data_IF_058593976181
#
_entry.id   IF_058593976181
#
_cell.length_a   1.000
_cell.length_b   1.000
_cell.length_c   1.000
_cell.angle_alpha   90.00
_cell.angle_beta   90.00
_cell.angle_gamma   90.00
#
_symmetry.space_group_name_H-M   'P 1'
#
loop_
_entity.id
_entity.type
_entity.pdbx_description
1 polymer ?
#
# COMPACT_ATOMS: atom_id res chain seq x y z
N UNK A 1 19.93 -37.67 5.74
CA UNK A 1 18.19 -37.37 5.95
C UNK A 1 17.82 -37.80 4.48
N UNK A 2 16.93 -38.49 3.75
CA UNK A 2 16.28 -38.43 2.29
C UNK A 2 16.44 -37.06 2.19
N UNK A 3 16.03 -36.83 0.74
CA UNK A 3 16.25 -35.78 0.15
C UNK A 3 14.96 -34.66 0.34
N UNK A 4 13.78 -36.24 -0.40
CA UNK A 4 12.20 -35.73 -0.26
C UNK A 4 11.74 -35.40 1.42
N UNK A 5 12.27 -35.69 2.55
CA UNK A 5 12.50 -35.69 4.15
C UNK A 5 12.55 -34.50 4.36
N UNK A 6 13.96 -33.57 3.70
CA UNK A 6 14.07 -32.47 3.70
C UNK A 6 13.05 -31.59 3.47
N UNK A 7 12.89 -32.00 2.23
CA UNK A 7 12.04 -31.00 1.30
C UNK A 7 10.20 -30.91 1.99
N UNK A 8 9.81 -32.07 2.24
CA UNK A 8 8.87 -31.93 3.07
C UNK A 8 8.71 -31.40 4.02
N UNK A 9 9.98 -31.60 5.54
CA UNK A 9 9.86 -30.41 6.42
C UNK A 9 9.84 -28.92 6.12
N UNK A 10 10.52 -28.69 4.77
CA UNK A 10 10.86 -26.97 4.78
C UNK A 10 9.60 -26.55 3.98
N UNK A 11 8.57 -27.28 2.87
CA UNK A 11 7.17 -27.13 2.45
C UNK A 11 6.41 -27.21 4.07
N UNK A 12 6.01 -27.70 4.85
CA UNK A 12 5.35 -27.88 6.16
C UNK A 12 5.97 -26.59 6.60
N UNK A 13 7.00 -25.94 7.16
CA UNK A 13 7.57 -24.71 7.87
C UNK A 13 7.12 -23.47 7.08
N UNK A 14 6.87 -23.75 5.75
CA UNK A 14 6.61 -22.59 4.90
C UNK A 14 5.08 -22.22 4.87
N UNK A 15 4.75 -23.07 4.89
CA UNK A 15 2.84 -23.75 5.40
C UNK A 15 2.54 -23.22 6.47
N UNK A 16 3.56 -23.41 7.59
CA UNK A 16 3.08 -22.81 8.99
C UNK A 16 3.32 -21.43 9.02
N UNK A 17 4.02 -20.88 8.27
CA UNK A 17 5.01 -19.58 8.67
C UNK A 17 4.08 -18.23 7.59
N UNK A 18 3.81 -18.81 6.06
CA UNK A 18 3.21 -18.01 5.52
C UNK A 18 1.60 -18.83 4.21
N UNK A 19 1.17 -17.77 4.28
CA UNK A 19 -0.09 -17.68 3.35
C UNK A 19 0.00 -16.90 2.00
N UNK A 20 -0.50 -17.90 0.63
CA UNK A 20 0.42 -17.69 -0.39
C UNK A 20 -1.57 -17.54 -1.17
N UNK A 21 -1.70 -16.03 -1.59
CA UNK A 21 -3.04 -15.77 -1.92
C UNK A 21 -2.88 -14.93 -3.65
N UNK A 22 -3.72 -15.26 -4.67
CA UNK A 22 -4.15 -14.01 -5.35
C UNK A 22 -4.36 -13.17 -5.28
N UNK A 23 -4.76 -12.22 -5.80
CA UNK A 23 -5.32 -10.04 -5.54
C UNK A 23 -6.10 -10.76 -5.17
N UNK A 24 -7.53 -11.42 -6.06
CA UNK A 24 -8.73 -11.28 -5.87
C UNK A 24 -9.25 -12.34 -4.76
N UNK A 25 -8.10 -13.60 -4.25
CA UNK A 25 -8.49 -14.29 -2.76
C UNK A 25 -7.70 -13.60 -1.58
N UNK A 26 -7.06 -12.44 -1.60
CA UNK A 26 -6.72 -11.95 -0.56
C UNK A 26 -8.13 -10.93 -0.95
N UNK A 27 -8.44 -9.66 -1.49
CA UNK A 27 -9.66 -9.03 -1.45
C UNK A 27 -10.95 -10.27 -1.31
N UNK A 28 -11.27 -10.95 -1.36
CA UNK A 28 -12.22 -11.96 -0.58
C UNK A 28 -12.34 -12.21 0.99
N UNK A 29 -10.91 -12.74 1.30
CA UNK A 29 -10.14 -13.29 2.70
C UNK A 29 -10.47 -12.09 3.33
N UNK A 30 -9.83 -10.87 3.22
CA UNK A 30 -10.01 -9.68 3.57
C UNK A 30 -11.61 -8.96 3.90
N UNK A 31 -12.36 -9.26 2.81
CA UNK A 31 -14.18 -9.46 3.18
C UNK A 31 -14.92 -10.17 3.78
N UNK A 32 -14.13 -11.36 3.91
CA UNK A 32 -14.66 -12.36 4.17
C UNK A 32 -14.89 -12.47 5.94
N UNK A 33 -13.84 -12.07 6.24
CA UNK A 33 -13.19 -12.20 7.89
C UNK A 33 -12.89 -10.54 8.16
N UNK A 34 -14.10 -9.64 7.26
CA UNK A 34 -14.33 -8.55 8.23
C UNK A 34 -15.45 -7.56 7.76
N UNK A 35 -16.32 -7.75 6.74
CA UNK A 35 -17.29 -7.31 6.71
C UNK A 35 -18.61 -7.87 6.80
N UNK A 36 -18.22 -9.25 7.42
CA UNK A 36 -19.59 -10.60 7.89
C UNK A 36 -19.81 -10.05 8.99
N UNK A 37 -19.82 -8.86 9.43
CA UNK A 37 -19.53 -9.05 11.69
C UNK A 37 -20.66 -8.00 11.82
N UNK A 38 -21.68 -7.94 12.40
CA UNK A 38 -22.95 -7.00 12.77
C UNK A 38 -23.94 -6.81 11.70
N UNK A 39 -24.37 -8.31 11.67
CA UNK A 39 -25.88 -7.88 11.14
C UNK A 39 -27.07 -7.58 12.13
N UNK A 40 -27.55 -6.50 12.08
CA UNK A 40 -28.68 -5.43 12.81
C UNK A 40 -27.86 -4.20 13.44
N UNK A 41 -27.16 -4.11 13.65
CA UNK A 41 -26.20 -2.89 14.44
C UNK A 41 -26.38 -1.87 13.55
N UNK A 42 -26.00 -0.54 14.33
CA UNK A 42 -25.62 0.79 13.16
C UNK A 42 -24.96 0.80 12.83
N UNK A 43 -24.43 1.80 11.73
CA UNK A 43 -23.52 1.42 10.76
C UNK A 43 -21.84 1.94 11.99
N UNK A 44 -21.88 2.60 12.75
CA UNK A 44 -21.31 3.01 13.39
C UNK A 44 -20.69 1.92 14.63
N UNK A 45 -21.47 1.20 15.00
CA UNK A 45 -21.10 -0.03 15.35
C UNK A 45 -20.68 -1.16 14.79
N UNK A 46 -21.20 -1.19 13.42
CA UNK A 46 -20.37 -2.34 12.31
C UNK A 46 -19.33 -1.84 11.99
N UNK A 47 -19.04 -0.54 11.65
CA UNK A 47 -17.30 0.02 11.24
C UNK A 47 -16.28 -0.68 12.69
N UNK A 48 -16.93 0.16 13.78
CA UNK A 48 -15.74 -0.30 14.58
C UNK A 48 -15.84 -2.50 15.07
N UNK A 49 -16.92 -2.90 14.82
CA UNK A 49 -16.70 -4.56 14.28
C UNK A 49 -15.73 -4.67 13.39
N UNK A 50 -15.94 -4.19 12.31
CA UNK A 50 -14.78 -4.41 11.25
C UNK A 50 -13.27 -4.33 11.73
N UNK A 51 -13.46 -2.52 12.14
CA UNK A 51 -12.17 -2.47 12.54
C UNK A 51 -11.29 -3.33 13.40
N UNK A 52 -12.23 -3.64 14.36
CA UNK A 52 -11.72 -5.10 15.38
C UNK A 52 -11.14 -6.22 14.79
N UNK A 53 -12.16 -6.28 13.74
CA UNK A 53 -11.77 -7.43 13.38
C UNK A 53 -10.44 -7.79 12.25
N UNK A 54 -10.30 -6.63 11.96
CA UNK A 54 -9.01 -6.04 10.46
C UNK A 54 -8.14 -6.34 11.80
N UNK A 55 -8.26 -6.06 12.96
CA UNK A 55 -6.85 -5.71 13.88
C UNK A 55 -6.49 -6.79 14.37
N UNK A 56 -7.63 -7.82 14.94
CA UNK A 56 -7.09 -9.29 15.01
C UNK A 56 -6.59 -10.49 13.98
N UNK A 57 -6.92 -9.81 13.11
CA UNK A 57 -5.98 -10.48 11.74
C UNK A 57 -4.69 -10.18 11.89
N UNK A 58 -4.55 -8.80 11.16
CA UNK A 58 -3.91 -7.93 10.05
C UNK A 58 -2.70 -7.51 11.39
N UNK A 59 -3.13 -7.21 12.33
CA UNK A 59 -1.57 -6.62 13.57
C UNK A 59 -1.04 -7.70 13.44
N UNK A 60 0.45 -7.04 13.59
CA UNK A 60 1.54 -7.85 14.05
C UNK A 60 1.92 -8.78 12.91
N UNK A 61 1.17 -8.41 11.36
CA UNK A 61 1.54 -8.87 9.99
C UNK A 61 2.56 -8.52 9.13
N UNK A 62 3.23 -8.81 8.63
CA UNK A 62 3.73 -8.62 6.92
C UNK A 62 2.83 -9.37 6.11
N UNK A 63 2.87 -8.27 5.18
CA UNK A 63 1.99 -8.49 3.93
C UNK A 63 2.71 -8.04 2.28
N UNK A 64 3.68 -9.09 1.82
CA UNK A 64 4.39 -8.59 0.76
C UNK A 64 3.14 -8.95 -0.36
N UNK A 65 3.53 -7.77 -1.52
CA UNK A 65 2.50 -7.60 -2.44
C UNK A 65 3.69 -7.65 -3.79
N UNK A 66 3.99 -8.79 -4.46
CA UNK A 66 4.49 -8.91 -5.76
C UNK A 66 3.31 -8.35 -6.81
N UNK A 67 4.15 -7.56 -7.69
CA UNK A 67 3.61 -6.98 -8.71
C UNK A 67 2.65 -5.99 -8.32
N UNK A 68 3.10 -5.29 -7.48
CA UNK A 68 2.11 -4.25 -6.95
C UNK A 68 1.03 -2.85 -7.99
N UNK A 69 2.03 -3.34 -8.79
CA UNK A 69 1.47 -1.90 -10.04
C UNK A 69 0.12 -2.62 -10.56
N UNK A 70 -0.01 -4.19 -9.89
CA UNK A 70 -1.31 -4.07 -10.20
C UNK A 70 -2.63 -4.17 -9.53
N UNK A 71 -2.52 -3.61 -8.62
CA UNK A 71 -3.54 -3.44 -7.47
C UNK A 71 -3.84 -1.65 -6.89
N UNK A 72 -3.17 -0.92 -7.85
CA UNK A 72 -3.06 0.26 -7.47
C UNK A 72 -4.68 0.81 -8.54
N UNK A 73 -5.06 2.02 -7.38
CA UNK A 73 -6.00 2.36 -7.82
C UNK A 73 -5.73 3.58 -9.08
N UNK A 74 -6.35 3.79 -9.96
CA UNK A 74 -6.23 4.26 -11.38
C UNK A 74 -7.56 5.03 -11.37
N UNK A 75 -7.70 6.27 -12.35
CA UNK A 75 -8.51 6.66 -13.00
C UNK A 75 -9.84 5.71 -13.73
N UNK A 76 -8.55 5.08 -14.28
CA UNK A 76 -9.35 3.19 -15.16
C UNK A 76 -10.08 2.75 -14.43
N UNK A 77 -8.98 1.92 -12.88
CA UNK A 77 -9.26 1.13 -12.14
C UNK A 77 -9.55 1.88 -10.70
N UNK A 78 -11.03 2.54 -10.43
CA UNK A 78 -11.33 2.92 -9.27
C UNK A 78 -12.00 2.20 -8.84
N UNK A 79 -12.25 0.75 -9.58
CA UNK A 79 -13.07 -0.12 -8.71
C UNK A 79 -12.42 -1.52 -8.16
N UNK A 80 -11.25 -1.16 -8.31
CA UNK A 80 -9.96 -2.07 -7.53
C UNK A 80 -10.43 -2.30 -6.44
N UNK A 81 -11.45 -3.40 -5.69
CA UNK A 81 -11.79 -4.08 -4.27
C UNK A 81 -10.63 -3.98 -3.58
N UNK A 82 -9.21 -4.27 -4.46
CA UNK A 82 -8.17 -5.02 -3.62
C UNK A 82 -7.27 -4.03 -2.94
N UNK A 83 -7.36 -3.03 -3.47
CA UNK A 83 -6.46 -1.45 -3.46
C UNK A 83 -7.16 -0.59 -2.19
N UNK A 84 -8.43 -0.56 -2.23
CA UNK A 84 -9.00 0.33 -1.29
C UNK A 84 -9.60 -0.53 0.39
N UNK A 85 -9.47 -2.47 -0.20
CA UNK A 85 -9.06 -3.36 1.15
C UNK A 85 -8.04 -2.48 1.36
N UNK A 86 -6.64 -2.93 1.29
CA UNK A 86 -5.50 -2.78 1.51
C UNK A 86 -5.64 -1.31 2.31
N UNK A 87 -5.79 -0.33 1.55
CA UNK A 87 -6.15 1.03 2.26
C UNK A 87 -6.87 0.87 3.62
N UNK A 88 -7.63 0.41 3.77
CA UNK A 88 -8.61 0.31 4.88
C UNK A 88 -7.80 -0.97 5.69
N UNK A 89 -7.27 -1.64 5.75
CA UNK A 89 -6.16 -2.38 6.27
C UNK A 89 -5.22 -1.15 6.82
N UNK A 90 -4.44 -0.68 6.10
CA UNK A 90 -3.22 0.18 6.29
C UNK A 90 -3.23 1.39 7.18
N UNK A 91 -4.90 2.11 7.25
CA UNK A 91 -5.42 3.10 7.87
C UNK A 91 -6.05 2.36 9.43
N UNK A 92 -6.08 1.20 9.42
CA UNK A 92 -6.74 0.93 10.91
C UNK A 92 -6.09 -0.41 11.53
N UNK A 93 -5.21 -0.84 11.03
CA UNK A 93 -4.46 -1.96 11.36
C UNK A 93 -3.45 -1.55 12.57
N UNK A 94 -2.25 -2.30 13.25
CA UNK A 94 -1.59 -1.53 14.05
C UNK A 94 -0.25 -2.32 14.00
N UNK A 95 0.89 -1.93 13.56
CA UNK A 95 2.30 -2.86 13.63
C UNK A 95 2.23 -3.58 12.60
N UNK A 96 1.41 -3.38 11.27
CA UNK A 96 1.27 -4.28 10.34
C UNK A 96 2.30 -3.69 9.65
N UNK A 97 3.04 -4.18 8.64
CA UNK A 97 4.11 -4.00 7.76
C UNK A 97 3.71 -4.26 6.12
N UNK A 98 3.94 -3.41 5.47
CA UNK A 98 3.80 -3.76 3.76
C UNK A 98 5.33 -3.72 3.30
N UNK A 99 5.19 -4.35 2.30
CA UNK A 99 6.34 -4.54 1.35
C UNK A 99 6.09 -4.85 -0.09
N UNK A 100 5.86 -3.86 -0.77
CA UNK A 100 5.44 -3.97 -2.50
C UNK A 100 7.02 -4.21 -3.21
N UNK A 101 6.74 -4.89 -3.81
CA UNK A 101 7.64 -5.27 -4.75
C UNK A 101 7.01 -4.91 -6.79
N UNK A 102 7.37 -4.25 -7.27
CA UNK A 102 7.58 -3.75 -8.66
C UNK A 102 8.71 -3.55 -9.20
N UNK A 103 8.64 -3.92 -10.80
CA UNK A 103 9.82 -3.59 -11.46
C UNK A 103 8.87 -2.13 -12.39
N UNK A 104 7.90 -1.80 -12.15
CA UNK A 104 7.26 -0.91 -12.94
C UNK A 104 6.45 -0.02 -11.96
N UNK A 105 6.60 0.32 -10.55
CA UNK A 105 6.04 1.34 -9.81
C UNK A 105 4.96 2.82 -10.49
N UNK A 106 5.49 2.67 -11.51
CA UNK A 106 4.74 3.75 -12.43
C UNK A 106 4.83 3.19 -13.61
N UNK A 107 3.32 2.68 -14.55
CA UNK A 107 3.32 2.21 -15.44
C UNK A 107 2.16 3.46 -16.42
N UNK A 108 0.99 3.77 -15.96
CA UNK A 108 0.33 5.00 -16.92
C UNK A 108 0.19 5.84 -16.41
N UNK A 109 0.25 6.52 -15.39
CA UNK A 109 0.41 8.14 -15.02
C UNK A 109 1.33 8.17 -13.90
N UNK A 110 1.90 9.45 -13.94
CA UNK A 110 2.36 10.25 -12.40
C UNK A 110 1.61 10.00 -11.24
N UNK A 111 0.09 10.07 -11.44
CA UNK A 111 -0.60 10.10 -10.45
C UNK A 111 -0.47 8.67 -8.99
N UNK A 112 -0.28 7.80 -10.29
CA UNK A 112 -0.46 6.42 -8.84
C UNK A 112 0.62 6.88 -8.03
N UNK A 113 1.35 7.12 -8.40
CA UNK A 113 3.06 7.78 -7.33
C UNK A 113 2.09 8.06 -5.99
N UNK A 114 0.61 9.20 -5.65
CA UNK A 114 0.23 9.93 -5.17
C UNK A 114 -0.06 8.18 -3.99
N UNK A 115 -1.22 7.41 -4.68
CA UNK A 115 -1.72 6.23 -4.33
C UNK A 115 -0.66 5.13 -3.62
N UNK A 116 0.03 4.95 -3.85
CA UNK A 116 1.20 4.21 -3.27
C UNK A 116 1.68 5.04 -2.23
N UNK A 117 2.30 6.07 -2.21
CA UNK A 117 2.62 6.69 -0.91
C UNK A 117 1.76 7.23 -0.58
N UNK A 118 0.63 7.10 -0.51
CA UNK A 118 -0.66 7.61 0.93
C UNK A 118 -0.83 5.77 1.23
N UNK A 119 -1.18 4.68 0.27
CA UNK A 119 -0.64 3.74 1.02
C UNK A 119 0.20 3.15 2.21
N UNK A 120 1.57 3.69 1.79
CA UNK A 120 2.68 3.43 2.50
C UNK A 120 2.59 4.49 3.98
N UNK A 121 2.44 5.77 3.79
CA UNK A 121 2.17 6.63 4.77
C UNK A 121 1.19 6.48 5.52
N UNK A 122 0.07 5.77 5.19
CA UNK A 122 -1.25 5.31 6.17
C UNK A 122 -1.01 4.34 6.62
N UNK A 123 -0.17 3.41 6.28
CA UNK A 123 0.36 2.09 7.56
C UNK A 123 1.16 2.57 7.95
N UNK A 124 1.99 3.83 8.64
CA UNK A 124 2.84 4.51 9.20
C UNK A 124 2.36 5.11 10.02
N UNK A 125 0.94 5.68 9.82
CA UNK A 125 -0.22 6.61 10.55
C UNK A 125 0.37 7.76 10.14
N UNK A 126 1.21 8.62 9.06
CA UNK A 126 1.75 9.23 8.85
C UNK A 126 0.35 10.12 8.42
N UNK A 127 0.40 11.46 7.51
CA UNK A 127 -0.38 12.07 6.83
C UNK A 127 -0.55 11.93 5.68
N UNK A 128 -1.81 11.65 4.81
CA UNK A 128 -2.06 11.44 3.13
C UNK A 128 -2.12 12.99 2.68
N UNK A 129 -1.26 12.45 1.29
CA UNK A 129 -1.36 13.61 0.62
C UNK A 129 -2.55 13.71 -0.55
N UNK A 130 -2.76 14.99 -1.09
CA UNK A 130 -3.72 14.65 -2.01
C UNK A 130 -3.16 15.14 -3.42
N UNK A 131 -3.64 14.71 -4.26
CA UNK A 131 -2.89 14.91 -6.07
C UNK A 131 -2.75 16.78 -6.21
N UNK A 132 -3.48 17.07 -5.95
CA UNK A 132 -3.73 18.22 -6.15
C UNK A 132 -2.42 19.49 -5.06
N UNK A 133 -1.79 18.76 -4.16
CA UNK A 133 -0.99 19.45 -3.84
C UNK A 133 0.45 18.91 -4.41
N UNK A 134 0.69 17.98 -4.99
CA UNK A 134 1.74 17.32 -5.70
C UNK A 134 1.91 17.85 -7.13
N UNK A 135 0.40 17.88 -7.94
CA UNK A 135 0.50 17.84 -9.19
C UNK A 135 -0.47 19.35 -9.66
N UNK A 136 0.05 20.21 -10.34
CA UNK A 136 -0.97 21.08 -11.51
C UNK A 136 -2.33 20.33 -12.53
N UNK A 137 -3.38 20.96 -13.13
CA UNK A 137 -3.73 20.28 -13.70
C UNK A 137 -3.10 20.27 -15.47
N UNK A 138 -2.27 19.95 -15.63
CA UNK A 138 -0.97 20.11 -16.52
C UNK A 138 -0.23 19.05 -16.25
N UNK A 139 -0.16 18.59 -15.08
CA UNK A 139 0.92 17.59 -14.10
C UNK A 139 2.03 17.69 -13.88
N UNK A 140 2.59 19.01 -14.08
CA UNK A 140 3.51 19.38 -13.23
C UNK A 140 3.47 19.67 -11.91
N UNK A 141 4.97 19.45 -11.24
CA UNK A 141 4.54 19.65 -10.05
C UNK A 141 4.27 21.04 -9.48
N UNK A 142 3.27 21.35 -8.47
CA UNK A 142 2.79 22.25 -7.81
C UNK A 142 4.49 23.62 -7.26
N UNK A 143 4.08 24.52 -7.44
CA UNK A 143 5.69 25.53 -7.14
C UNK A 143 5.56 26.11 -5.86
N UNK A 144 6.52 26.00 -5.13
CA UNK A 144 6.82 26.95 -3.87
C UNK A 144 5.99 28.10 -4.18
N UNK A 145 5.36 28.80 -3.04
CA UNK A 145 4.80 29.69 -2.50
C UNK A 145 5.38 30.34 -1.27
N UNK A 146 6.30 31.43 -1.57
CA UNK A 146 6.70 32.15 -0.13
C UNK A 146 5.83 33.85 -0.28
N UNK A 147 6.49 33.95 0.84
CA UNK A 147 5.62 35.92 1.20
C UNK A 147 6.63 36.54 0.73
N UNK A 148 6.01 37.62 1.19
CA UNK A 148 7.26 38.92 0.44
C UNK A 148 8.24 38.76 1.72
N UNK A 149 8.42 38.24 2.51
CA UNK A 149 9.64 37.92 3.98
C UNK A 149 10.34 36.74 3.41
N UNK A 150 10.42 35.89 2.21
CA UNK A 150 10.58 34.45 1.62
C UNK A 150 10.30 33.42 2.75
N UNK A 151 9.28 33.27 3.79
CA UNK A 151 8.94 32.66 4.62
C UNK A 151 7.97 31.84 3.11
N UNK A 152 8.15 29.95 3.50
CA UNK A 152 7.31 28.87 2.39
C UNK A 152 6.49 29.26 3.20
N UNK A 153 5.30 29.72 2.32
CA UNK A 153 3.52 30.04 2.66
C UNK A 153 3.12 27.81 2.32
N UNK A 154 3.51 27.53 0.94
CA UNK A 154 3.44 25.82 0.53
C UNK A 154 4.76 25.63 -0.31
N UNK A 155 5.04 24.32 0.34
CA UNK A 155 6.23 23.68 -0.48
C UNK A 155 5.90 23.23 -1.38
N UNK A 156 6.80 23.06 -2.65
CA UNK A 156 7.06 22.51 -3.74
C UNK A 156 5.85 20.91 -3.86
N UNK A 157 4.97 20.37 -4.79
CA UNK A 157 5.12 19.27 -5.21
C UNK A 157 6.30 17.90 -4.86
N UNK A 158 7.20 18.34 -5.54
CA UNK A 158 8.32 17.67 -5.46
C UNK A 158 8.81 17.48 -4.04
N UNK A 159 8.91 18.81 -3.29
CA UNK A 159 9.70 18.34 -1.89
C UNK A 159 8.70 17.77 -1.46
N UNK A 160 7.21 18.33 -0.91
CA UNK A 160 6.16 17.29 -0.83
C UNK A 160 6.53 15.75 -0.48
N UNK A 161 6.59 15.43 -1.88
CA UNK A 161 6.26 13.92 -2.26
C UNK A 161 7.61 13.11 -2.16
N UNK A 162 8.99 14.19 -1.97
CA UNK A 162 10.13 13.23 -1.78
C UNK A 162 10.06 13.29 0.03
N UNK A 163 9.81 14.32 0.57
CA UNK A 163 9.33 14.24 2.08
C UNK A 163 8.48 12.68 2.68
N UNK A 164 7.26 12.59 1.73
CA UNK A 164 6.07 11.73 1.96
C UNK A 164 6.90 10.32 1.58
N UNK A 165 7.94 9.91 0.40
CA UNK A 165 8.71 8.49 0.05
C UNK A 165 9.92 8.29 0.68
N UNK A 166 10.16 9.21 1.77
CA UNK A 166 11.61 9.41 2.09
C UNK A 166 11.76 7.75 3.28
N UNK A 167 13.02 6.95 3.13
CA UNK A 167 12.89 5.66 4.25
C UNK A 167 11.60 5.01 3.12
N UNK A 168 10.83 4.63 2.44
CA UNK A 168 9.95 3.94 1.59
C UNK A 168 10.76 3.23 0.80
N UNK A 169 11.05 3.56 -0.18
CA UNK A 169 11.90 3.56 -1.79
C UNK A 169 13.37 2.73 -1.76
N UNK A 170 13.46 1.35 -1.75
CA UNK A 170 14.71 0.67 -2.24
C UNK A 170 14.82 0.31 -3.78
N UNK A 171 15.93 0.36 -4.13
CA UNK A 171 15.76 0.19 -5.76
C UNK A 171 17.62 -0.26 -6.21
N UNK A 172 17.77 -0.95 -6.89
CA UNK A 172 19.29 -1.73 -7.69
C UNK A 172 18.65 -1.00 -8.78
N UNK A 173 20.28 -0.10 -8.92
CA UNK A 173 20.47 -0.27 -10.52
C UNK A 173 21.00 -0.74 -10.47
N UNK A 174 20.33 -1.51 -11.82
CA UNK A 174 20.93 -2.74 -13.22
C UNK A 174 21.59 -2.03 -13.77
N UNK A 175 22.99 -2.86 -14.03
CA UNK A 175 23.75 -2.59 -14.87
C UNK A 175 23.12 -3.01 -15.96
N UNK A 176 23.61 -2.47 -17.83
CA UNK A 176 22.77 -2.78 -18.63
C UNK A 176 22.26 -3.94 -18.71
N UNK A 177 21.69 -4.95 -18.86
CA UNK A 177 21.01 -6.62 -18.81
C UNK A 177 21.72 -6.86 -20.34
N UNK A 178 22.43 -6.18 -21.32
CA UNK A 178 23.41 -6.90 -22.15
C UNK A 178 24.99 -7.47 -21.98
N UNK A 179 24.85 -7.43 -20.44
CA UNK A 179 26.78 -7.89 -19.76
C UNK A 179 26.51 -9.34 -19.27
N UNK A 180 25.54 -10.01 -19.68
CA UNK A 180 25.09 -11.31 -19.45
C UNK A 180 25.58 -12.23 -20.19
#
# INVERSE_FOLDING_TARGET
>A
VPKEKVISQVKNMINQSYVFMGYLELANYIRNKTENVGEGVDEKERHKLEVRSMRKIFNNRLIIIDEAHNIRLTDDNKDDKTGKLLMKLAKNCQNMRLLLLSATPLYNSYAEIIWITNLLNANDKRGLIRHAEVFDDKGDFVKEVKNVNGVVLQESGFNLLKRKLIGYVSYVRGENPYTF
#
